data_IF_585609384172
#
_entry.id   IF_585609384172
#
_cell.length_a   1.000
_cell.length_b   1.000
_cell.length_c   1.000
_cell.angle_alpha   90.00
_cell.angle_beta   90.00
_cell.angle_gamma   90.00
#
_symmetry.space_group_name_H-M   'P 1'
#
loop_
_entity.id
_entity.type
_entity.pdbx_description
1 polymer ?
#
# COMPACT_ATOMS: atom_id res chain seq x y z
N UNK A 1 -1.77 -7.35 -6.87
CA UNK A 1 0.15 -6.90 -6.54
C UNK A 1 -0.21 -5.23 -5.64
N UNK A 2 0.49 -5.34 -4.43
CA UNK A 2 -0.12 -4.47 -3.75
C UNK A 2 1.32 -4.11 -3.07
N UNK A 3 2.28 -2.92 -3.35
CA UNK A 3 3.52 -2.62 -2.96
C UNK A 3 3.41 -2.64 -1.51
N UNK A 4 3.40 -2.75 -0.49
CA UNK A 4 3.67 -2.94 1.01
C UNK A 4 4.97 -1.84 1.36
N UNK A 5 4.45 -0.95 2.23
CA UNK A 5 5.81 -0.59 2.84
C UNK A 5 5.69 -1.09 3.70
N UNK A 6 7.69 -0.19 4.45
CA UNK A 6 7.94 -1.12 5.79
C UNK A 6 7.31 -1.56 6.78
N UNK A 7 7.58 -2.50 7.80
CA UNK A 7 6.18 -2.68 8.77
C UNK A 7 6.30 -1.93 10.08
N UNK A 8 6.74 -0.66 9.98
CA UNK A 8 7.32 0.05 11.14
C UNK A 8 7.39 1.93 10.53
N UNK A 9 7.23 2.50 11.07
CA UNK A 9 7.70 4.06 10.87
C UNK A 9 8.85 4.25 11.96
N UNK A 10 9.72 3.55 12.09
CA UNK A 10 11.04 3.45 12.88
C UNK A 10 11.19 4.95 13.51
N UNK A 11 9.66 5.01 14.83
CA UNK A 11 9.77 5.96 15.26
C UNK A 11 9.95 7.61 14.97
N UNK A 12 9.23 7.63 13.39
CA UNK A 12 9.56 8.74 13.17
C UNK A 12 11.03 9.15 13.03
N UNK A 13 11.73 8.61 12.17
CA UNK A 13 13.43 8.71 11.94
C UNK A 13 12.97 9.36 10.56
N UNK A 14 14.38 10.33 10.25
CA UNK A 14 14.51 11.02 9.14
C UNK A 14 15.59 10.73 8.38
N UNK A 15 15.80 10.76 7.16
CA UNK A 15 16.83 10.42 6.01
C UNK A 15 18.21 11.12 6.73
N UNK A 16 19.31 10.60 6.19
CA UNK A 16 20.27 10.83 7.01
C UNK A 16 19.81 12.97 5.70
N UNK A 17 20.10 12.69 4.50
CA UNK A 17 19.94 13.50 3.44
C UNK A 17 19.08 14.59 3.41
N UNK A 18 18.24 14.68 3.96
CA UNK A 18 16.81 15.23 4.36
C UNK A 18 16.02 14.84 5.70
N UNK A 19 15.89 15.93 6.47
CA UNK A 19 14.82 15.86 7.99
C UNK A 19 13.68 16.33 7.35
N UNK A 20 13.58 16.40 6.67
CA UNK A 20 11.68 16.74 6.44
C UNK A 20 11.14 15.66 5.88
N UNK A 21 11.50 14.79 5.44
CA UNK A 21 11.64 13.24 4.54
C UNK A 21 11.43 12.11 6.18
N UNK A 22 10.39 11.46 6.04
CA UNK A 22 10.34 10.53 6.56
C UNK A 22 10.97 8.78 6.13
N UNK A 23 11.71 8.69 7.23
CA UNK A 23 12.39 7.04 6.41
C UNK A 23 11.65 6.21 5.57
N UNK A 24 10.52 5.84 6.50
CA UNK A 24 8.89 5.12 5.70
C UNK A 24 8.94 5.27 4.86
N UNK A 25 8.42 6.71 4.85
CA UNK A 25 7.96 6.87 3.34
C UNK A 25 8.81 7.50 2.18
N UNK A 26 10.26 7.26 2.70
CA UNK A 26 11.33 7.45 1.72
C UNK A 26 11.14 5.70 0.95
N UNK A 27 11.36 4.96 1.84
CA UNK A 27 11.32 3.43 1.84
C UNK A 27 10.03 2.62 0.87
N UNK A 28 9.50 3.64 1.23
CA UNK A 28 7.64 2.83 0.80
C UNK A 28 7.72 3.77 -1.01
N UNK A 29 8.84 4.99 -0.93
CA UNK A 29 8.56 5.43 -2.49
C UNK A 29 9.06 4.57 -3.26
N UNK A 30 10.25 4.06 -2.66
CA UNK A 30 11.41 2.78 -3.38
C UNK A 30 10.75 1.84 -3.63
N UNK A 31 9.89 1.10 -3.46
CA UNK A 31 9.43 -0.10 -3.63
C UNK A 31 8.16 -0.04 -4.40
N UNK A 32 7.34 1.20 -4.72
CA UNK A 32 6.73 2.11 -5.67
C UNK A 32 7.44 1.58 -6.53
N UNK A 33 8.29 2.67 -6.74
CA UNK A 33 9.21 2.84 -7.67
C UNK A 33 9.83 1.64 -8.65
N UNK A 34 10.15 1.23 -8.16
CA UNK A 34 10.43 -0.83 -8.27
C UNK A 34 9.36 -1.60 -9.30
N UNK A 35 8.61 -1.20 -8.37
CA UNK A 35 6.84 -1.73 -9.25
C UNK A 35 6.56 -1.16 -10.34
N UNK A 36 6.76 0.01 -10.26
CA UNK A 36 6.08 0.69 -11.50
C UNK A 36 7.12 0.61 -12.53
N UNK A 37 8.68 0.26 -12.53
CA UNK A 37 9.88 -0.37 -13.51
C UNK A 37 9.29 -1.48 -13.69
N UNK A 38 9.19 -2.46 -12.74
CA UNK A 38 8.69 -3.53 -13.20
C UNK A 38 7.18 -3.72 -13.85
N UNK A 39 6.42 -2.61 -13.59
CA UNK A 39 5.29 -2.88 -14.68
C UNK A 39 5.90 -2.26 -16.58
N UNK A 40 6.39 -1.65 -16.34
CA UNK A 40 7.01 -1.09 -17.94
C UNK A 40 7.58 -1.53 -18.61
N UNK A 41 8.39 -2.25 -17.73
CA UNK A 41 9.54 -3.47 -18.44
C UNK A 41 8.37 -4.39 -19.17
N UNK A 42 7.82 -5.00 -18.38
CA UNK A 42 6.59 -5.98 -18.89
C UNK A 42 5.75 -5.54 -19.76
N UNK A 43 5.62 -4.24 -20.35
CA UNK A 43 4.71 -3.82 -21.09
C UNK A 43 3.19 -3.83 -20.04
N UNK A 44 3.38 -3.73 -19.09
CA UNK A 44 1.95 -3.77 -18.66
C UNK A 44 1.40 -2.55 -18.32
N UNK A 45 -0.05 -1.71 -18.59
CA UNK A 45 -0.35 -0.42 -18.34
C UNK A 45 -1.41 -0.53 -17.26
N UNK A 46 -1.08 0.20 -16.09
CA UNK A 46 -1.66 0.52 -15.37
C UNK A 46 -2.77 1.81 -15.44
N UNK A 47 -4.37 1.77 -14.73
CA UNK A 47 -4.70 2.52 -14.87
C UNK A 47 -4.39 3.84 -13.69
N UNK A 48 -3.86 5.07 -13.55
CA UNK A 48 -3.35 5.89 -12.87
C UNK A 48 -4.67 6.81 -12.24
N UNK A 49 -6.16 6.36 -13.24
CA UNK A 49 -7.08 6.78 -11.93
C UNK A 49 -8.18 6.00 -11.18
N UNK A 50 -7.29 4.63 -11.18
CA UNK A 50 -7.96 3.55 -10.27
C UNK A 50 -6.78 3.10 -9.72
N UNK A 51 -5.38 4.25 -9.32
CA UNK A 51 -4.63 3.46 -8.31
C UNK A 51 -4.21 4.92 -6.90
N UNK A 52 -4.09 3.68 -5.90
CA UNK A 52 -4.07 4.37 -4.65
C UNK A 52 -2.71 4.19 -3.90
N UNK A 53 -2.06 5.40 -4.02
CA UNK A 53 -0.54 5.35 -3.05
C UNK A 53 -0.70 5.80 -1.99
N UNK A 54 0.46 5.63 -0.90
CA UNK A 54 0.50 6.11 0.12
C UNK A 54 -0.79 6.28 1.27
N UNK A 55 -1.41 5.61 0.98
CA UNK A 55 -2.90 5.61 1.87
C UNK A 55 -2.83 4.83 2.93
N UNK A 56 -2.69 5.27 4.78
CA UNK A 56 -2.98 4.54 5.49
C UNK A 56 -3.79 3.01 5.62
N UNK A 57 -4.79 3.22 5.08
CA UNK A 57 -5.99 1.88 4.52
C UNK A 57 -6.26 1.33 3.36
N UNK A 58 -5.82 0.71 2.45
CA UNK A 58 -6.22 0.35 1.19
C UNK A 58 -7.78 -0.49 1.18
N UNK A 59 -8.72 -0.66 0.70
CA UNK A 59 -9.84 -1.05 0.37
C UNK A 59 -9.04 -2.33 -1.05
N UNK A 60 -9.08 -3.37 -0.88
CA UNK A 60 -8.38 -4.59 -1.74
C UNK A 60 -9.60 -5.46 -1.30
N UNK A 61 -10.39 -6.15 -2.58
CA UNK A 61 -10.82 -7.53 -2.68
C UNK A 61 -11.77 -7.84 -1.44
N UNK A 62 -12.65 -6.54 -1.11
CA UNK A 62 -13.84 -7.55 0.14
C UNK A 62 -12.92 -6.84 1.34
N UNK A 63 -11.75 -6.25 1.70
CA UNK A 63 -11.43 -6.00 3.14
C UNK A 63 -10.63 -4.80 2.64
N UNK A 64 -10.55 -4.53 3.95
CA UNK A 64 -9.81 -2.80 4.31
C UNK A 64 -8.44 -3.80 4.78
N UNK A 65 -7.36 -3.39 4.34
CA UNK A 65 -6.08 -3.49 4.79
C UNK A 65 -5.35 -2.17 5.37
N UNK A 66 -5.00 -2.18 6.69
CA UNK A 66 -4.36 -1.00 7.14
C UNK A 66 -3.05 -1.41 8.16
N UNK A 67 -2.49 -0.68 9.25
CA UNK A 67 -1.38 -0.80 10.13
C UNK A 67 -2.35 -1.67 11.47
N UNK A 68 -3.31 -1.55 11.65
CA UNK A 68 -4.02 -2.71 12.26
C UNK A 68 -4.56 -3.74 11.72
N UNK A 69 -4.10 -4.04 10.78
CA UNK A 69 -4.19 -5.29 10.14
C UNK A 69 -5.34 -5.61 9.06
N UNK A 70 -5.81 -6.65 8.85
CA UNK A 70 -6.84 -6.88 7.60
C UNK A 70 -8.16 -6.92 8.34
N UNK A 71 -9.30 -6.35 7.62
CA UNK A 71 -10.71 -5.98 8.52
C UNK A 71 -11.75 -6.63 7.39
N UNK A 72 -12.47 -7.38 7.39
CA UNK A 72 -13.56 -7.99 6.20
C UNK A 72 -14.58 -6.96 6.01
N UNK A 73 -15.34 -6.91 5.14
CA UNK A 73 -16.17 -6.16 5.02
C UNK A 73 -17.43 -6.84 5.44
N UNK A 74 -18.12 -6.56 6.17
CA UNK A 74 -19.70 -6.90 6.33
C UNK A 74 -20.46 -7.41 5.96
N UNK A 75 -20.38 -6.90 4.11
CA UNK A 75 -21.11 -7.48 3.31
C UNK A 75 -20.96 -8.79 2.80
N UNK A 76 -19.38 -9.11 3.01
CA UNK A 76 -19.26 -10.29 2.51
C UNK A 76 -18.88 -11.46 3.65
N UNK A 77 -18.92 -10.64 4.47
CA UNK A 77 -18.93 -11.95 5.60
C UNK A 77 -20.64 -12.29 5.82
N UNK A 78 -21.75 -11.56 5.31
CA UNK A 78 -23.14 -11.64 5.46
C UNK A 78 -23.23 -12.42 4.16
N UNK A 79 -22.66 -12.55 2.74
CA UNK A 79 -22.75 -13.43 1.79
C UNK A 79 -22.53 -14.84 2.37
N UNK A 80 -21.47 -15.30 3.13
CA UNK A 80 -21.23 -16.41 3.44
C UNK A 80 -21.78 -16.95 4.64
N UNK A 81 -22.12 -15.98 5.45
CA UNK A 81 -23.00 -16.56 6.81
C UNK A 81 -24.95 -16.95 6.18
N UNK A 82 -24.79 -16.42 5.17
CA UNK A 82 -26.48 -16.46 4.59
C UNK A 82 -26.97 -17.42 3.42
N UNK A 83 -25.84 -17.89 2.75
CA UNK A 83 -25.42 -18.82 1.94
C UNK A 83 -25.80 -20.49 1.92
#
# INVERSE_FOLDING_TARGET
MAAHGPSSRYNEETIPENDDIRRFVWEYAHVVYELFSRLEHSGITASGTKIVLATPALDVLGAIASEEGLQLHHGLVNKVLKW
#
